data_IF_309959030162
#
_entry.id   IF_309959030162
#
_cell.length_a   1.000
_cell.length_b   1.000
_cell.length_c   1.000
_cell.angle_alpha   90.00
_cell.angle_beta   90.00
_cell.angle_gamma   90.00
#
_symmetry.space_group_name_H-M   'P 1'
#
loop_
_entity.id
_entity.type
_entity.pdbx_description
1 polymer ?
#
# COMPACT_ATOMS: atom_id res chain seq x y z
N UNK A 1 6.02 -30.99 13.69
CA UNK A 1 5.15 -30.36 12.68
C UNK A 1 5.61 -29.07 12.84
N UNK A 2 6.36 -28.57 11.54
CA UNK A 2 7.35 -27.22 11.18
C UNK A 2 6.23 -26.71 10.37
N UNK A 3 5.86 -24.94 10.67
CA UNK A 3 5.30 -24.24 10.62
C UNK A 3 5.61 -23.79 8.65
N UNK A 4 4.86 -23.66 7.91
CA UNK A 4 4.87 -23.19 6.68
C UNK A 4 4.16 -21.97 6.31
N UNK A 5 5.22 -21.03 6.65
CA UNK A 5 5.12 -19.47 6.70
C UNK A 5 4.66 -19.35 4.99
N UNK A 6 3.91 -18.63 4.87
CA UNK A 6 3.29 -18.23 3.86
C UNK A 6 4.40 -17.46 2.89
N UNK A 7 4.53 -17.48 2.01
CA UNK A 7 5.29 -16.90 0.53
C UNK A 7 4.79 -15.58 -0.05
N UNK A 8 4.89 -13.90 0.44
CA UNK A 8 4.68 -13.25 0.14
C UNK A 8 4.58 -12.83 -1.12
N UNK A 9 4.30 -13.69 -2.37
CA UNK A 9 4.89 -13.12 -3.67
C UNK A 9 4.88 -11.78 -4.07
N UNK A 10 6.10 -11.15 -4.17
CA UNK A 10 6.66 -9.87 -4.20
C UNK A 10 6.73 -10.52 -6.19
N UNK A 11 5.87 -9.77 -7.27
CA UNK A 11 6.18 -9.46 -8.40
C UNK A 11 7.25 -8.70 -8.54
N UNK A 12 8.82 -9.48 -8.82
CA UNK A 12 9.85 -8.66 -9.43
C UNK A 12 9.45 -8.50 -11.25
N UNK A 13 9.64 -7.47 -10.93
CA UNK A 13 9.92 -6.59 -12.69
C UNK A 13 11.48 -7.54 -12.71
N UNK A 14 11.59 -8.80 -13.82
CA UNK A 14 12.55 -9.54 -13.54
C UNK A 14 13.42 -9.33 -14.88
N UNK A 15 14.84 -8.47 -13.94
CA UNK A 15 16.07 -8.17 -15.47
C UNK A 15 16.21 -9.43 -15.59
N UNK A 16 16.30 -9.56 -16.70
CA UNK A 16 16.97 -10.57 -17.46
C UNK A 16 17.92 -10.30 -18.04
N UNK A 17 19.49 -10.93 -18.24
CA UNK A 17 20.59 -10.90 -18.43
C UNK A 17 20.66 -12.38 -19.45
N UNK A 18 21.10 -12.09 -20.61
CA UNK A 18 21.54 -13.16 -21.45
C UNK A 18 23.01 -12.76 -21.60
N UNK A 19 23.90 -13.74 -21.11
CA UNK A 19 25.33 -13.28 -21.75
C UNK A 19 25.35 -14.13 -23.12
N UNK A 20 25.60 -13.42 -24.20
CA UNK A 20 25.79 -14.16 -25.64
C UNK A 20 27.29 -13.24 -25.24
N UNK A 21 28.55 -14.08 -25.86
CA UNK A 21 29.89 -13.74 -25.52
C UNK A 21 30.07 -12.82 -26.14
N UNK A 22 29.55 -11.74 -26.96
CA UNK A 22 29.95 -10.73 -27.28
C UNK A 22 29.07 -9.18 -26.92
N UNK A 23 28.20 -9.49 -26.09
CA UNK A 23 27.24 -8.11 -25.46
C UNK A 23 26.51 -8.30 -24.47
N UNK A 24 25.94 -7.70 -23.74
CA UNK A 24 25.93 -7.26 -22.48
C UNK A 24 23.77 -6.92 -23.10
N UNK A 25 22.93 -7.76 -22.57
CA UNK A 25 21.64 -6.68 -22.39
C UNK A 25 20.75 -6.76 -20.99
N UNK A 26 20.61 -5.86 -20.86
CA UNK A 26 19.48 -5.09 -19.66
C UNK A 26 18.42 -4.98 -20.27
N UNK A 27 17.39 -5.57 -20.04
CA UNK A 27 16.13 -4.99 -20.58
C UNK A 27 15.02 -4.38 -18.93
N UNK A 28 14.56 -3.25 -19.42
CA UNK A 28 13.42 -2.88 -18.42
C UNK A 28 11.54 -3.17 -18.72
N UNK A 29 10.98 -4.21 -17.72
CA UNK A 29 9.63 -4.76 -17.65
C UNK A 29 8.99 -4.62 -19.31
N UNK A 30 10.18 -5.26 -20.33
CA UNK A 30 9.44 -5.37 -21.18
C UNK A 30 9.36 -4.54 -22.36
N UNK A 31 9.74 -3.23 -21.59
CA UNK A 31 9.42 -1.75 -22.43
C UNK A 31 10.55 -1.27 -22.89
N UNK A 32 11.50 -1.14 -22.29
CA UNK A 32 12.99 -0.78 -23.07
C UNK A 32 13.72 -1.83 -23.11
N UNK A 33 15.15 -1.46 -23.67
CA UNK A 33 16.26 -2.36 -23.55
C UNK A 33 17.71 -2.30 -23.85
N UNK A 34 19.03 -2.17 -23.57
CA UNK A 34 20.00 -1.35 -23.50
C UNK A 34 20.85 -2.97 -24.11
N UNK A 35 21.30 -2.43 -24.89
CA UNK A 35 22.43 -3.64 -25.84
C UNK A 35 23.83 -2.79 -25.47
N UNK A 36 24.79 -3.52 -24.72
CA UNK A 36 26.13 -3.19 -24.75
C UNK A 36 27.40 -3.87 -25.73
N UNK A 37 27.49 -3.47 -26.96
CA UNK A 37 28.36 -4.04 -27.28
C UNK A 37 30.33 -3.29 -27.17
N UNK A 38 31.06 -3.90 -28.00
CA UNK A 38 32.16 -3.41 -27.37
C UNK A 38 32.65 -2.26 -28.00
N UNK A 39 31.66 -1.41 -29.13
CA UNK A 39 32.29 -0.90 -29.88
C UNK A 39 30.87 0.67 -29.52
N UNK A 40 29.94 0.17 -29.25
CA UNK A 40 28.48 1.07 -29.28
C UNK A 40 27.80 0.42 -28.06
N UNK A 41 26.58 1.34 -28.14
CA UNK A 41 25.66 0.47 -27.35
C UNK A 41 24.19 0.71 -28.25
N UNK A 42 23.02 0.42 -28.44
CA UNK A 42 22.24 0.04 -28.78
C UNK A 42 20.76 0.15 -28.06
N UNK A 43 19.77 1.04 -27.80
CA UNK A 43 18.58 1.41 -27.16
C UNK A 43 17.74 0.73 -28.23
N UNK A 44 16.80 -0.01 -27.71
CA UNK A 44 15.41 -0.64 -28.00
C UNK A 44 14.69 0.05 -27.40
N UNK A 45 13.46 0.03 -27.96
CA UNK A 45 12.04 0.28 -27.24
C UNK A 45 11.06 -1.05 -27.99
N UNK A 46 9.85 -1.66 -26.92
CA UNK A 46 8.74 -2.57 -27.56
C UNK A 46 7.84 -2.05 -27.80
N UNK A 47 7.45 -1.96 -29.22
CA UNK A 47 6.47 -1.50 -29.69
C UNK A 47 5.72 -2.51 -30.52
N UNK A 48 5.13 -3.55 -30.13
CA UNK A 48 4.72 -5.14 -30.43
C UNK A 48 6.33 -6.23 -30.76
N UNK A 49 7.44 -5.05 -31.20
CA UNK A 49 8.28 -5.94 -31.02
C UNK A 49 9.43 -4.96 -30.96
N UNK A 50 10.52 -5.53 -30.50
CA UNK A 50 12.05 -4.71 -30.48
C UNK A 50 12.53 -3.56 -31.47
N UNK A 51 12.10 -2.40 -30.81
CA UNK A 51 12.86 -1.73 -32.36
C UNK A 51 13.76 -1.07 -31.72
N UNK A 52 15.11 -0.31 -32.97
CA UNK A 52 15.68 0.19 -32.32
C UNK A 52 15.72 1.70 -32.28
N UNK A 53 15.70 2.23 -31.26
CA UNK A 53 15.43 4.06 -30.55
C UNK A 53 16.90 4.40 -30.55
N UNK A 54 17.72 4.42 -30.87
CA UNK A 54 18.90 5.09 -30.61
C UNK A 54 20.26 3.95 -30.71
N UNK A 55 21.06 4.41 -31.57
CA UNK A 55 22.65 3.83 -31.45
C UNK A 55 23.68 4.94 -31.10
N UNK A 56 24.39 3.89 -30.07
CA UNK A 56 25.41 5.35 -29.14
C UNK A 56 26.76 4.75 -29.87
N UNK A 57 27.42 5.90 -29.77
CA UNK A 57 28.52 5.98 -30.07
C UNK A 57 29.60 6.99 -29.78
N UNK A 58 30.76 6.56 -28.83
CA UNK A 58 32.08 7.31 -28.29
C UNK A 58 33.15 7.39 -29.00
N UNK A 59 33.53 9.05 -29.40
CA UNK A 59 34.64 9.20 -30.17
C UNK A 59 35.36 10.04 -29.20
N UNK A 60 36.67 10.02 -29.65
CA UNK A 60 38.26 10.57 -28.94
C UNK A 60 38.34 11.48 -30.07
N UNK A 61 39.13 12.83 -30.42
CA UNK A 61 39.44 13.48 -31.40
C UNK A 61 40.86 14.48 -31.20
N UNK A 62 42.13 14.59 -32.04
CA UNK A 62 42.89 15.52 -32.06
C UNK A 62 42.70 16.60 -32.76
N UNK A 63 42.51 17.47 -32.16
CA UNK A 63 41.85 18.73 -33.59
C UNK A 63 40.90 18.02 -34.47
N UNK A 64 41.16 17.85 -35.44
CA UNK A 64 39.85 17.26 -36.36
C UNK A 64 39.98 15.85 -36.46
N UNK A 65 40.77 15.28 -36.22
CA UNK A 65 40.82 13.73 -37.08
C UNK A 65 40.76 13.12 -35.36
N UNK A 66 39.90 11.64 -35.85
CA UNK A 66 39.98 10.92 -35.03
C UNK A 66 40.72 10.03 -34.39
N UNK A 67 40.88 9.52 -33.00
CA UNK A 67 41.86 8.76 -32.59
C UNK A 67 41.54 7.82 -32.51
N UNK A 68 42.55 6.63 -33.15
CA UNK A 68 41.85 5.20 -33.23
C UNK A 68 42.14 4.44 -31.69
N UNK A 69 40.87 3.44 -32.11
CA UNK A 69 40.54 2.44 -31.20
C UNK A 69 41.41 1.42 -31.08
N UNK A 70 42.28 0.88 -29.79
CA UNK A 70 43.00 -0.21 -29.69
C UNK A 70 41.77 -1.42 -29.26
N UNK A 71 40.79 -2.17 -30.13
CA UNK A 71 40.05 -3.56 -29.70
C UNK A 71 40.30 -4.14 -28.74
N UNK A 72 41.52 -4.49 -28.36
CA UNK A 72 42.11 -5.26 -27.82
C UNK A 72 41.82 -5.12 -26.12
N UNK A 73 41.69 -3.57 -25.91
CA UNK A 73 41.63 -2.60 -24.82
C UNK A 73 40.30 -2.76 -24.19
N UNK A 74 39.34 -2.78 -25.12
CA UNK A 74 38.18 -3.00 -24.79
C UNK A 74 37.43 -3.98 -23.65
N UNK A 75 36.94 -3.69 -22.78
CA UNK A 75 36.55 -4.25 -21.36
C UNK A 75 35.34 -3.99 -21.19
N UNK A 76 34.81 -4.88 -20.72
CA UNK A 76 33.52 -4.76 -19.87
C UNK A 76 32.53 -5.31 -19.15
N UNK A 77 32.20 -4.96 -17.82
CA UNK A 77 32.09 -5.63 -16.50
C UNK A 77 30.72 -5.56 -16.07
N UNK A 78 30.07 -5.42 -14.60
CA UNK A 78 29.38 -4.91 -13.95
C UNK A 78 30.10 -5.06 -11.93
N UNK A 79 29.48 -4.65 -11.70
CA UNK A 79 29.68 -4.25 -10.33
C UNK A 79 27.56 -3.85 -9.69
N UNK A 80 27.73 -4.06 -8.41
CA UNK A 80 26.99 -3.38 -7.74
C UNK A 80 27.11 -2.51 -6.34
N UNK A 81 26.61 -1.06 -6.28
CA UNK A 81 26.90 -0.33 -5.54
C UNK A 81 25.53 0.21 -5.19
N UNK A 82 25.28 0.24 -3.85
CA UNK A 82 24.14 0.61 -3.10
C UNK A 82 22.89 -0.16 -3.42
N UNK A 83 23.17 -1.11 -3.67
CA UNK A 83 21.86 -1.72 -3.97
C UNK A 83 21.62 -2.04 -5.86
N UNK A 84 22.66 -0.67 -6.15
CA UNK A 84 22.08 -0.41 -7.79
C UNK A 84 23.26 -1.29 -8.45
N UNK A 85 22.29 -1.34 -9.53
CA UNK A 85 23.70 -2.45 -10.88
C UNK A 85 24.10 -1.35 -11.74
N UNK A 86 25.54 -1.53 -11.55
CA UNK A 86 26.70 -0.72 -12.85
C UNK A 86 26.84 -1.69 -13.88
N UNK A 87 26.90 -1.23 -15.02
CA UNK A 87 27.58 -1.42 -16.04
C UNK A 87 28.26 -0.69 -16.57
N UNK A 88 29.68 -0.78 -16.97
CA UNK A 88 30.65 -0.16 -17.54
C UNK A 88 31.75 -1.23 -18.58
N UNK A 89 31.82 0.12 -19.44
CA UNK A 89 32.85 -0.35 -20.53
C UNK A 89 34.04 0.42 -20.34
N UNK A 90 35.28 0.14 -20.57
CA UNK A 90 36.41 0.63 -20.62
C UNK A 90 37.05 0.73 -22.01
N UNK A 91 37.07 1.91 -23.16
CA UNK A 91 37.66 1.89 -24.01
C UNK A 91 38.83 2.90 -24.65
N UNK A 92 40.25 1.87 -24.81
CA UNK A 92 41.28 2.39 -24.65
C UNK A 92 41.72 2.94 -26.18
N UNK A 93 42.81 4.03 -26.07
CA UNK A 93 42.99 4.25 -27.50
C UNK A 93 44.73 4.09 -27.57
N UNK A 94 45.47 4.66 -28.89
CA UNK A 94 46.53 4.58 -29.34
C UNK A 94 47.44 5.05 -28.11
N UNK A 95 47.37 6.28 -28.04
CA UNK A 95 47.93 7.00 -26.96
C UNK A 95 47.79 6.71 -25.27
N UNK A 96 47.59 5.63 -25.21
CA UNK A 96 46.85 5.49 -23.59
C UNK A 96 46.05 6.12 -23.07
N UNK A 97 44.72 7.37 -23.89
CA UNK A 97 44.02 7.47 -23.30
C UNK A 97 42.96 6.25 -23.37
N UNK A 98 41.86 6.45 -22.46
CA UNK A 98 40.75 5.76 -21.73
C UNK A 98 39.42 6.28 -21.53
N UNK A 99 38.60 6.05 -22.70
CA UNK A 99 37.03 6.33 -22.04
C UNK A 99 36.37 5.44 -21.37
N UNK A 100 35.74 5.60 -19.81
CA UNK A 100 35.21 4.78 -19.42
C UNK A 100 33.89 5.28 -19.35
N UNK A 101 32.80 4.49 -19.81
CA UNK A 101 31.67 4.47 -20.38
C UNK A 101 30.39 3.76 -19.30
N UNK A 102 29.63 3.99 -18.35
CA UNK A 102 29.03 3.56 -16.75
C UNK A 102 27.43 3.60 -16.61
N UNK A 103 26.88 2.96 -16.94
CA UNK A 103 25.24 2.99 -16.94
C UNK A 103 24.78 2.73 -15.37
N UNK A 104 23.87 3.14 -15.04
CA UNK A 104 23.85 2.85 -13.13
C UNK A 104 22.09 2.68 -13.18
N UNK A 105 21.91 1.71 -12.79
CA UNK A 105 20.42 0.76 -12.87
C UNK A 105 19.81 0.05 -11.46
N UNK A 106 18.54 1.41 -11.62
CA UNK A 106 17.57 0.47 -9.92
C UNK A 106 17.03 -0.88 -10.20
N UNK A 107 17.40 -1.62 -10.17
CA UNK A 107 16.62 -3.31 -10.14
C UNK A 107 15.45 -3.03 -9.83
N UNK A 108 14.85 -2.58 -8.89
CA UNK A 108 13.55 -2.00 -7.99
C UNK A 108 12.69 -1.42 -8.69
N UNK A 109 13.14 -0.56 -9.26
CA UNK A 109 12.35 0.98 -10.07
C UNK A 109 11.28 0.09 -11.20
N UNK A 110 9.90 0.74 -11.19
CA UNK A 110 9.30 0.80 -11.69
C UNK A 110 8.63 1.68 -12.56
N UNK A 111 9.52 2.87 -12.31
CA UNK A 111 9.85 3.81 -13.47
C UNK A 111 10.96 3.82 -14.49
N UNK A 112 10.10 3.35 -16.08
CA UNK A 112 11.03 3.60 -16.94
C UNK A 112 12.18 4.84 -17.23
N UNK A 113 11.63 6.31 -16.36
CA UNK A 113 12.17 7.34 -16.54
C UNK A 113 13.80 7.03 -15.94
N UNK A 114 13.31 5.81 -15.15
CA UNK A 114 14.90 5.50 -14.13
C UNK A 114 15.37 4.34 -14.85
N UNK A 115 15.40 3.95 -16.48
CA UNK A 115 16.30 3.11 -17.04
C UNK A 115 16.91 3.79 -18.27
N UNK A 116 18.64 4.29 -18.23
CA UNK A 116 19.38 3.97 -17.00
C UNK A 116 19.35 4.99 -16.03
N UNK A 117 19.26 4.95 -14.67
CA UNK A 117 19.40 6.23 -13.99
C UNK A 117 20.10 7.07 -13.74
N UNK A 118 21.57 6.91 -14.32
CA UNK A 118 22.70 7.51 -14.61
C UNK A 118 23.44 6.87 -15.69
N UNK A 119 23.80 7.85 -16.64
CA UNK A 119 24.81 7.86 -17.33
C UNK A 119 25.99 8.18 -17.24
N UNK A 120 27.03 8.10 -17.38
CA UNK A 120 28.22 9.11 -16.80
C UNK A 120 29.69 8.28 -17.69
N UNK A 121 30.23 9.43 -18.85
CA UNK A 121 31.57 9.26 -19.38
C UNK A 121 32.57 9.98 -18.78
N UNK A 122 33.60 9.15 -17.93
CA UNK A 122 34.80 9.70 -17.67
C UNK A 122 35.87 9.00 -18.50
N UNK A 123 36.77 10.27 -18.71
CA UNK A 123 38.01 10.33 -20.05
C UNK A 123 39.38 10.36 -19.32
N UNK A 124 40.26 9.51 -19.54
CA UNK A 124 41.49 9.35 -19.14
C UNK A 124 42.96 9.80 -19.86
N UNK A 125 43.82 10.48 -19.55
CA UNK A 125 45.13 10.91 -20.32
C UNK A 125 44.83 11.08 -21.43
N UNK A 126 43.72 12.58 -21.83
CA UNK A 126 43.33 12.85 -23.33
C UNK A 126 43.57 14.64 -23.18
N UNK A 127 44.06 15.15 -22.47
CA UNK A 127 43.71 16.65 -22.38
C UNK A 127 44.53 17.18 -23.35
N UNK A 128 43.39 18.48 -23.97
CA UNK A 128 43.40 18.85 -25.01
C UNK A 128 43.30 18.29 -26.38
N UNK A 129 42.42 17.23 -25.77
CA UNK A 129 41.46 16.48 -26.99
C UNK A 129 40.13 16.74 -26.73
N UNK A 130 39.56 16.61 -28.10
CA UNK A 130 38.03 16.77 -27.95
C UNK A 130 37.28 15.20 -27.69
N UNK A 131 36.20 15.23 -26.87
CA UNK A 131 35.21 14.05 -27.15
C UNK A 131 33.96 14.02 -27.61
N UNK A 132 33.65 13.16 -28.13
CA UNK A 132 32.39 13.50 -28.81
C UNK A 132 31.10 12.25 -28.57
N UNK A 133 29.76 12.62 -27.89
CA UNK A 133 28.84 11.80 -28.10
C UNK A 133 28.16 11.48 -29.30
N UNK A 134 27.95 10.65 -29.74
CA UNK A 134 26.84 10.88 -30.80
C UNK A 134 26.06 9.38 -30.56
N UNK A 135 24.27 10.09 -30.68
CA UNK A 135 23.21 9.22 -31.65
C UNK A 135 22.92 8.94 -32.97
N UNK A 136 22.86 7.78 -33.09
CA UNK A 136 22.58 7.82 -34.71
C UNK A 136 21.33 6.65 -34.66
N UNK A 137 20.39 6.88 -35.78
CA UNK A 137 19.19 6.22 -36.57
C UNK A 137 17.88 6.52 -35.09
N UNK A 138 18.36 7.69 -34.87
CA UNK A 138 17.00 8.54 -34.15
C UNK A 138 15.94 8.80 -35.13
N UNK A 139 14.90 8.47 -34.14
CA UNK A 139 13.37 8.71 -35.30
C UNK A 139 12.73 9.69 -35.04
N UNK A 140 11.40 10.87 -35.93
CA UNK A 140 10.77 12.06 -36.04
C UNK A 140 12.03 12.97 -35.60
N UNK A 141 13.29 13.01 -35.60
CA UNK A 141 14.15 14.03 -35.82
C UNK A 141 13.86 15.44 -36.44
N UNK A 142 14.03 16.45 -35.41
CA UNK A 142 13.82 17.93 -36.12
C UNK A 142 15.00 18.60 -37.28
N UNK A 143 14.39 19.10 -38.14
CA UNK A 143 15.72 20.08 -38.87
C UNK A 143 16.63 20.22 -38.21
N UNK A 144 17.77 20.00 -38.89
CA UNK A 144 19.09 20.29 -38.49
C UNK A 144 19.30 21.68 -37.75
N UNK A 145 19.69 21.57 -36.59
CA UNK A 145 19.62 22.81 -35.87
C UNK A 145 21.02 22.79 -34.90
N UNK A 146 21.60 23.93 -34.23
CA UNK A 146 22.51 23.67 -33.35
C UNK A 146 21.54 24.14 -31.87
N UNK A 147 22.39 23.33 -30.87
CA UNK A 147 21.68 23.20 -29.52
C UNK A 147 22.49 24.56 -28.84
N UNK A 148 21.85 25.74 -28.27
CA UNK A 148 22.75 27.09 -27.89
C UNK A 148 22.13 26.96 -26.11
N UNK A 149 22.95 26.64 -25.50
CA UNK A 149 22.59 27.00 -23.87
C UNK A 149 21.73 25.41 -23.26
N UNK A 150 21.44 25.17 -24.12
CA UNK A 150 20.53 24.04 -24.15
C UNK A 150 20.87 22.13 -23.56
N UNK A 151 20.45 21.84 -23.01
CA UNK A 151 20.83 20.51 -21.75
C UNK A 151 19.52 19.25 -22.16
N UNK A 152 18.98 19.13 -23.23
CA UNK A 152 18.16 18.09 -23.65
C UNK A 152 17.89 17.83 -25.06
N UNK A 153 17.40 17.09 -25.27
CA UNK A 153 16.53 16.82 -26.89
C UNK A 153 15.96 15.59 -26.96
N UNK A 154 14.68 15.84 -27.39
CA UNK A 154 13.47 14.47 -27.99
C UNK A 154 13.62 14.30 -28.75
N UNK A 155 13.62 12.84 -29.40
CA UNK A 155 13.37 12.57 -31.12
C UNK A 155 12.04 11.28 -30.95
N UNK A 156 11.61 10.77 -31.61
CA UNK A 156 10.33 10.09 -32.01
C UNK A 156 11.31 8.57 -31.12
N UNK A 157 9.37 7.59 -30.91
CA UNK A 157 9.91 6.83 -29.80
C UNK A 157 10.49 7.30 -28.51
N UNK A 158 9.68 7.96 -28.09
CA UNK A 158 9.85 8.69 -26.85
C UNK A 158 11.26 9.31 -26.38
N UNK A 159 12.31 8.73 -27.40
CA UNK A 159 14.11 8.98 -26.88
C UNK A 159 14.19 10.13 -26.61
N UNK A 160 15.08 10.59 -25.48
CA UNK A 160 15.57 11.46 -24.66
C UNK A 160 16.81 11.81 -24.35
N UNK A 161 17.47 12.60 -25.07
CA UNK A 161 18.96 12.54 -24.31
C UNK A 161 18.92 14.35 -23.56
N UNK A 162 20.24 13.98 -22.38
CA UNK A 162 20.50 14.68 -21.69
C UNK A 162 21.66 15.19 -21.59
N UNK A 163 22.52 16.40 -21.15
CA UNK A 163 23.95 16.24 -21.26
C UNK A 163 24.28 17.97 -20.59
N UNK A 164 25.24 17.36 -20.53
CA UNK A 164 26.14 19.04 -19.46
C UNK A 164 26.37 19.51 -20.34
N UNK A 165 26.01 21.30 -19.70
CA UNK A 165 26.77 22.44 -19.82
C UNK A 165 27.73 22.22 -20.21
N UNK A 166 28.75 23.24 -20.93
CA UNK A 166 30.55 23.43 -21.26
C UNK A 166 30.86 22.22 -22.66
N UNK A 167 29.56 21.92 -22.84
CA UNK A 167 29.87 21.50 -24.91
C UNK A 167 30.38 22.67 -25.83
N UNK A 168 31.52 22.31 -26.76
CA UNK A 168 32.29 22.88 -27.13
C UNK A 168 30.99 23.68 -28.44
N UNK A 169 30.41 22.10 -28.74
CA UNK A 169 28.97 22.41 -29.54
C UNK A 169 27.90 21.05 -29.55
N UNK A 170 26.76 21.39 -29.72
CA UNK A 170 25.77 20.67 -29.55
C UNK A 170 24.79 20.40 -31.14
N UNK A 171 24.67 19.47 -31.56
CA UNK A 171 23.60 20.03 -32.74
C UNK A 171 23.18 18.19 -32.82
N UNK A 172 21.46 18.77 -33.81
CA UNK A 172 20.95 18.24 -34.36
C UNK A 172 21.03 17.74 -35.65
N UNK A 173 20.89 16.66 -36.23
CA UNK A 173 20.91 16.16 -37.75
C UNK A 173 22.44 16.64 -38.25
N UNK A 174 23.49 16.16 -37.28
CA UNK A 174 24.98 16.26 -37.54
C UNK A 174 26.01 15.29 -36.43
N UNK A 175 26.73 14.33 -36.80
CA UNK A 175 27.90 14.50 -37.97
C UNK A 175 27.38 13.48 -39.15
N UNK A 176 26.28 12.95 -38.68
CA UNK A 176 25.29 11.36 -39.94
C UNK A 176 24.52 11.48 -40.60
N UNK A 177 24.04 13.11 -40.35
CA UNK A 177 22.81 13.26 -41.21
C UNK A 177 21.87 13.65 -40.12
N UNK A 178 20.22 13.57 -41.08
CA UNK A 178 19.09 14.13 -40.67
C UNK A 178 18.52 13.34 -39.47
N UNK A 179 19.17 11.99 -38.74
CA UNK A 179 18.70 11.14 -37.73
C UNK A 179 19.82 11.51 -36.89
N UNK A 180 20.57 12.39 -36.81
CA UNK A 180 21.48 11.63 -35.79
C UNK A 180 21.71 13.21 -34.92
N UNK A 181 21.91 13.05 -33.75
CA UNK A 181 22.49 13.89 -32.55
C UNK A 181 23.59 13.68 -32.28
N UNK A 182 24.93 14.85 -31.74
CA UNK A 182 25.71 14.55 -30.95
C UNK A 182 26.47 15.95 -30.07
N UNK A 183 26.88 15.49 -29.20
CA UNK A 183 27.60 16.65 -28.08
C UNK A 183 29.26 16.69 -28.17
N UNK A 184 29.80 17.59 -28.31
CA UNK A 184 31.07 17.28 -28.40
C UNK A 184 31.66 18.42 -26.80
N UNK A 185 32.82 18.05 -26.35
CA UNK A 185 33.61 18.04 -25.25
C UNK A 185 34.79 18.38 -25.41
N UNK A 186 35.36 19.82 -24.86
CA UNK A 186 36.77 19.69 -24.81
C UNK A 186 37.29 19.30 -23.55
N UNK A 187 38.61 18.82 -23.43
CA UNK A 187 39.17 18.35 -21.98
C UNK A 187 39.88 19.20 -22.04
N UNK A 188 39.76 19.38 -20.82
CA UNK A 188 40.85 20.45 -20.34
C UNK A 188 41.80 20.07 -19.29
N UNK A 189 41.24 19.06 -18.81
CA UNK A 189 42.59 18.44 -17.80
C UNK A 189 42.65 16.62 -18.25
N UNK A 190 43.64 15.92 -17.18
CA UNK A 190 43.91 14.83 -17.46
C UNK A 190 42.66 13.46 -17.25
N UNK A 191 41.91 14.09 -16.38
CA UNK A 191 40.73 13.21 -15.75
C UNK A 191 39.32 14.15 -15.97
N UNK A 192 38.59 14.19 -16.99
CA UNK A 192 36.81 14.52 -16.80
C UNK A 192 35.92 13.54 -16.85
N UNK A 193 34.76 14.43 -16.09
CA UNK A 193 33.81 13.23 -16.40
C UNK A 193 32.70 14.06 -17.08
N UNK A 194 31.62 13.45 -17.92
CA UNK A 194 30.65 14.44 -18.52
C UNK A 194 29.59 13.01 -18.09
N UNK A 195 28.16 14.00 -17.49
CA UNK A 195 26.84 13.29 -17.34
C UNK A 195 25.76 13.58 -18.87
N UNK A 196 25.93 12.26 -19.15
CA UNK A 196 25.06 12.30 -20.67
C UNK A 196 24.32 11.10 -20.48
N UNK A 197 22.89 11.53 -20.84
CA UNK A 197 22.17 10.30 -20.28
C UNK A 197 21.15 10.35 -21.30
N UNK A 198 20.74 9.24 -21.87
CA UNK A 198 19.95 8.54 -22.96
C UNK A 198 19.26 7.74 -22.52
N UNK A 199 17.44 7.62 -22.45
CA UNK A 199 16.50 7.56 -21.22
C UNK A 199 15.13 7.19 -22.83
N UNK A 200 14.59 6.14 -22.61
CA UNK A 200 13.32 6.42 -23.35
C UNK A 200 12.17 6.59 -22.58
N UNK A 201 11.89 7.43 -22.12
CA UNK A 201 10.74 7.58 -21.31
C UNK A 201 9.57 6.98 -22.19
N UNK A 202 8.74 6.68 -21.09
CA UNK A 202 7.19 5.84 -21.46
C UNK A 202 6.89 6.96 -22.17
N UNK A 203 6.12 6.90 -23.73
CA UNK A 203 5.33 7.86 -23.92
C UNK A 203 4.69 8.47 -23.02
N UNK A 204 4.64 9.23 -23.16
CA UNK A 204 4.80 10.61 -21.63
C UNK A 204 3.01 10.17 -21.70
N UNK A 205 2.57 9.43 -20.63
CA UNK A 205 1.26 8.71 -20.62
C UNK A 205 0.24 9.52 -21.08
N UNK A 206 -0.15 9.36 -22.27
CA UNK A 206 -1.04 10.38 -23.26
C UNK A 206 -1.45 11.45 -22.27
N UNK A 207 -1.36 12.35 -22.53
CA UNK A 207 -1.94 13.43 -21.36
C UNK A 207 -3.38 13.14 -21.44
N UNK A 208 -3.80 13.07 -22.71
CA UNK A 208 -5.46 12.50 -23.12
C UNK A 208 -5.85 10.94 -22.01
N UNK A 209 -4.95 10.12 -21.51
CA UNK A 209 -5.35 9.21 -20.79
C UNK A 209 -5.89 10.02 -19.46
N UNK A 210 -7.16 9.58 -19.29
CA UNK A 210 -7.68 10.26 -18.10
C UNK A 210 -7.65 9.11 -16.90
N UNK A 211 -7.04 9.16 -15.88
CA UNK A 211 -7.11 8.25 -15.11
C UNK A 211 -8.08 8.66 -13.94
N UNK A 212 -9.09 7.61 -13.48
CA UNK A 212 -10.37 7.70 -12.54
C UNK A 212 -9.87 7.15 -11.03
N UNK A 213 -10.02 7.20 -9.75
CA UNK A 213 -9.38 6.43 -8.93
C UNK A 213 -10.78 6.55 -8.17
N UNK A 214 -11.65 5.76 -7.22
CA UNK A 214 -12.19 5.78 -6.36
C UNK A 214 -11.30 5.71 -4.96
N UNK A 215 -11.56 6.62 -4.23
CA UNK A 215 -11.24 7.01 -2.85
C UNK A 215 -11.85 5.86 -1.93
N UNK A 216 -13.18 6.31 -2.31
CA UNK A 216 -13.98 5.41 -0.93
C UNK A 216 -15.21 5.42 -1.87
N UNK A 217 -15.95 3.89 -1.44
CA UNK A 217 -15.58 2.83 -0.95
C UNK A 217 -14.53 2.24 -0.88
N UNK A 218 -13.56 1.67 -0.10
CA UNK A 218 -12.56 0.69 0.00
C UNK A 218 -13.00 -0.69 -0.91
N UNK A 219 -12.38 -1.06 -1.39
CA UNK A 219 -12.39 -1.86 -2.41
C UNK A 219 -12.14 -3.01 -1.57
N UNK A 220 -13.13 -4.88 -1.49
CA UNK A 220 -13.35 -5.69 -0.54
C UNK A 220 -13.25 -5.17 0.34
N UNK A 221 -14.20 -4.28 1.07
CA UNK A 221 -14.47 -3.60 2.34
C UNK A 221 -15.84 -3.61 2.83
N UNK A 222 -16.28 -4.46 3.77
CA UNK A 222 -17.46 -4.30 4.70
C UNK A 222 -17.97 -3.10 5.47
N UNK A 223 -19.26 -2.73 5.28
CA UNK A 223 -19.76 -1.46 5.59
C UNK A 223 -21.04 -1.76 6.66
N UNK A 224 -21.15 -1.57 7.93
CA UNK A 224 -22.00 -1.12 8.41
C UNK A 224 -23.45 -0.14 8.50
N UNK A 225 -23.55 0.18 7.15
CA UNK A 225 -24.41 1.67 6.74
C UNK A 225 -25.35 1.07 5.62
N UNK A 226 -26.44 1.99 5.42
CA UNK A 226 -27.12 2.06 4.65
C UNK A 226 -26.82 3.32 3.98
N UNK A 227 -26.08 4.05 3.60
CA UNK A 227 -25.92 5.30 2.75
C UNK A 227 -24.08 5.29 2.79
N UNK A 228 -23.14 5.58 1.61
CA UNK A 228 -22.09 5.88 1.58
C UNK A 228 -21.48 6.33 1.12
N UNK A 229 -20.64 7.20 1.20
CA UNK A 229 -19.62 8.44 0.61
C UNK A 229 -19.05 8.02 -0.38
N UNK A 230 -19.61 8.19 -1.96
CA UNK A 230 -18.25 8.33 -3.26
C UNK A 230 -17.44 9.38 -2.96
N UNK A 231 -16.27 9.06 -2.89
CA UNK A 231 -14.95 10.48 -3.05
C UNK A 231 -14.34 9.47 -4.23
N UNK A 232 -14.25 10.26 -5.16
CA UNK A 232 -13.12 9.77 -6.22
C UNK A 232 -12.41 10.63 -6.51
N UNK A 233 -11.24 10.71 -8.01
CA UNK A 233 -10.07 11.73 -8.30
C UNK A 233 -9.85 11.48 -9.81
N UNK A 234 -9.44 12.75 -10.66
CA UNK A 234 -9.01 12.74 -12.13
C UNK A 234 -7.67 13.06 -11.77
N UNK A 235 -6.71 12.86 -12.98
CA UNK A 235 -5.29 13.23 -12.97
C UNK A 235 -5.54 14.63 -14.01
N UNK A 236 -6.59 14.87 -14.86
CA UNK A 236 -7.11 16.11 -15.01
C UNK A 236 -8.63 16.58 -15.04
N UNK A 237 -8.77 17.69 -15.64
CA UNK A 237 -9.87 18.56 -15.53
C UNK A 237 -10.64 17.65 -16.51
N UNK A 238 -12.25 17.09 -16.31
CA UNK A 238 -13.06 16.29 -17.18
C UNK A 238 -14.54 17.23 -17.02
N UNK A 239 -14.91 17.19 -18.66
CA UNK A 239 -16.36 17.94 -18.88
C UNK A 239 -17.71 16.79 -18.17
N UNK A 240 -17.66 15.88 -18.02
CA UNK A 240 -18.92 15.30 -17.45
C UNK A 240 -18.22 13.70 -17.01
N UNK A 241 -18.85 13.19 -15.82
CA UNK A 241 -18.68 12.02 -15.10
C UNK A 241 -19.76 11.60 -14.63
N UNK A 242 -19.97 10.03 -14.92
CA UNK A 242 -20.62 9.21 -14.27
C UNK A 242 -20.41 8.19 -13.51
N UNK A 243 -21.30 7.32 -12.64
CA UNK A 243 -21.27 6.47 -12.07
C UNK A 243 -22.58 5.19 -12.30
N UNK A 244 -22.32 4.49 -12.65
CA UNK A 244 -23.18 2.79 -12.68
C UNK A 244 -23.24 2.10 -11.09
N UNK A 245 -23.50 1.56 -10.12
CA UNK A 245 -24.25 1.09 -9.11
C UNK A 245 -24.17 -0.05 -9.40
N UNK A 246 -24.21 -1.19 -9.38
CA UNK A 246 -24.23 -2.66 -9.44
C UNK A 246 -24.82 -3.23 -10.67
N UNK A 247 -23.98 -2.35 -11.88
CA UNK A 247 -24.64 -2.60 -13.56
C UNK A 247 -26.06 -1.66 -13.75
N UNK A 248 -26.24 -0.82 -12.58
CA UNK A 248 -27.99 -0.24 -12.95
C UNK A 248 -26.84 1.34 -13.79
N UNK A 249 -28.20 1.70 -14.22
CA UNK A 249 -28.13 3.13 -15.16
C UNK A 249 -27.54 3.82 -14.61
N UNK A 250 -26.11 4.86 -15.43
CA UNK A 250 -25.46 5.68 -15.25
C UNK A 250 -25.88 6.88 -14.58
N UNK A 251 -25.72 7.09 -13.37
CA UNK A 251 -25.96 8.34 -12.95
C UNK A 251 -25.14 9.21 -12.83
N UNK A 252 -25.37 10.84 -13.26
CA UNK A 252 -24.31 11.91 -13.52
C UNK A 252 -24.25 12.87 -12.25
N UNK A 253 -24.85 12.54 -11.32
CA UNK A 253 -24.94 13.13 -10.42
C UNK A 253 -23.59 13.21 -9.65
N UNK A 254 -22.91 12.76 -9.81
CA UNK A 254 -21.35 12.71 -9.48
C UNK A 254 -20.22 14.37 -10.27
N UNK A 255 -21.35 14.88 -11.05
CA UNK A 255 -20.90 15.89 -11.90
C UNK A 255 -22.13 17.30 -11.98
N UNK A 256 -21.92 18.61 -11.28
CA UNK A 256 -22.94 19.54 -10.80
C UNK A 256 -21.77 20.93 -11.33
N UNK A 257 -22.45 21.71 -11.63
CA UNK A 257 -22.41 23.47 -11.70
C UNK A 257 -20.43 23.07 -12.75
N UNK A 258 -20.27 21.74 -13.70
CA UNK A 258 -18.87 21.48 -14.65
C UNK A 258 -18.13 21.70 -13.37
N UNK A 259 -18.11 20.65 -12.16
CA UNK A 259 -16.94 20.38 -11.76
C UNK A 259 -17.47 18.98 -10.66
N UNK A 260 -16.28 17.70 -10.72
CA UNK A 260 -16.21 16.56 -10.34
C UNK A 260 -16.93 16.65 -8.93
N UNK A 261 -18.03 15.95 -8.06
CA UNK A 261 -17.92 16.12 -7.02
C UNK A 261 -18.32 15.01 -6.27
N UNK A 262 -18.02 14.57 -4.96
CA UNK A 262 -17.83 14.10 -3.99
C UNK A 262 -19.53 13.45 -3.46
N UNK A 263 -20.02 12.21 -3.19
CA UNK A 263 -21.46 12.63 -3.15
C UNK A 263 -21.82 11.01 -1.91
N UNK A 264 -23.20 11.29 -1.41
CA UNK A 264 -23.49 10.07 -0.50
C UNK A 264 -24.49 9.00 -1.20
N UNK A 265 -24.35 7.74 -1.58
CA UNK A 265 -24.83 6.76 -1.88
C UNK A 265 -25.90 6.22 -1.46
N UNK A 266 -27.43 6.53 -1.37
CA UNK A 266 -28.63 6.33 -0.43
C UNK A 266 -29.02 5.01 -0.54
N UNK A 267 -29.39 4.67 0.66
CA UNK A 267 -30.44 3.18 0.43
C UNK A 267 -29.85 1.91 -0.47
N UNK A 268 -28.32 1.64 0.38
CA UNK A 268 -27.94 0.63 -0.13
C UNK A 268 -28.13 -0.85 0.52
N UNK A 269 -28.87 -1.57 0.19
CA UNK A 269 -29.16 -2.93 0.55
C UNK A 269 -28.20 -4.01 0.82
N UNK A 270 -28.39 -4.70 2.20
CA UNK A 270 -27.49 -5.32 2.39
C UNK A 270 -26.92 -6.68 0.93
N UNK A 271 -25.83 -7.04 1.33
CA UNK A 271 -25.21 -7.25 -0.07
C UNK A 271 -23.82 -6.92 -0.57
N UNK A 272 -23.41 -7.74 -1.40
CA UNK A 272 -22.25 -7.39 -2.50
C UNK A 272 -22.54 -6.37 -3.73
N UNK A 273 -21.99 -4.83 -3.75
CA UNK A 273 -22.29 -4.07 -4.46
C UNK A 273 -21.01 -3.84 -5.17
N UNK A 274 -21.26 -3.03 -6.37
CA UNK A 274 -20.15 -2.93 -7.35
C UNK A 274 -20.17 -1.26 -7.78
N UNK A 275 -19.06 -0.97 -7.93
CA UNK A 275 -19.15 0.39 -8.84
C UNK A 275 -18.48 0.90 -9.96
N UNK A 276 -18.57 1.37 -10.80
CA UNK A 276 -17.70 2.01 -11.90
C UNK A 276 -18.00 3.52 -12.27
N UNK A 277 -16.74 4.25 -12.16
CA UNK A 277 -16.74 5.82 -12.90
C UNK A 277 -16.43 5.83 -14.12
N UNK A 278 -17.20 6.50 -14.88
CA UNK A 278 -17.01 6.80 -16.31
C UNK A 278 -16.61 8.58 -16.35
N UNK A 279 -15.47 8.98 -16.93
CA UNK A 279 -15.20 10.54 -17.34
C UNK A 279 -15.34 11.21 -18.59
N UNK A 280 -15.34 11.76 -19.04
CA UNK A 280 -15.03 12.23 -20.35
C UNK A 280 -14.19 13.93 -20.38
N UNK A 281 -13.26 14.32 -21.12
CA UNK A 281 -12.60 15.49 -20.96
C UNK A 281 -13.27 16.24 -22.52
N UNK A 282 -13.05 17.58 -23.10
CA UNK A 282 -13.41 18.38 -23.70
C UNK A 282 -12.81 17.66 -25.09
N UNK A 283 -12.14 17.23 -25.73
CA UNK A 283 -11.42 16.34 -26.41
C UNK A 283 -12.04 14.66 -27.01
N UNK A 284 -12.92 14.43 -25.88
CA UNK A 284 -13.67 13.33 -26.14
C UNK A 284 -12.78 12.05 -25.65
N UNK A 285 -11.82 12.20 -24.79
CA UNK A 285 -11.46 11.27 -24.56
C UNK A 285 -11.88 10.65 -23.13
N UNK A 286 -11.93 9.15 -23.13
CA UNK A 286 -12.85 8.37 -22.27
C UNK A 286 -12.17 8.24 -20.96
N UNK A 287 -12.03 8.39 -19.79
CA UNK A 287 -11.26 7.62 -18.53
C UNK A 287 -12.64 6.78 -18.07
N UNK A 288 -12.09 5.59 -17.44
CA UNK A 288 -12.94 4.93 -16.55
C UNK A 288 -11.77 4.33 -15.15
N UNK A 289 -12.87 4.44 -14.36
CA UNK A 289 -12.21 3.32 -13.26
C UNK A 289 -11.76 2.41 -13.09
N UNK A 290 -11.33 1.87 -12.43
CA UNK A 290 -11.31 0.30 -11.66
C UNK A 290 -12.39 0.05 -11.16
N UNK A 291 -12.73 -1.49 -11.43
CA UNK A 291 -14.12 -1.95 -10.78
C UNK A 291 -13.82 -1.87 -9.63
N UNK A 292 -14.91 -2.19 -8.63
CA UNK A 292 -14.50 -1.40 -7.14
C UNK A 292 -15.82 -2.54 -6.51
N UNK A 293 -15.83 -3.69 -5.88
CA UNK A 293 -16.52 -4.31 -4.93
C UNK A 293 -16.33 -3.72 -3.45
N UNK A 294 -17.67 -3.60 -2.93
CA UNK A 294 -17.79 -3.47 -1.13
C UNK A 294 -18.98 -4.56 -0.70
N UNK A 295 -19.33 -4.37 0.27
CA UNK A 295 -20.39 -5.08 0.95
C UNK A 295 -21.04 -4.44 1.94
N UNK A 296 -22.13 -4.18 1.87
CA UNK A 296 -23.74 -4.05 3.28
C UNK A 296 -23.87 -5.44 4.14
N UNK A 297 -23.35 -4.60 5.19
CA UNK A 297 -23.41 -5.58 6.22
C UNK A 297 -24.51 -4.96 7.38
N UNK A 298 -25.88 -5.86 7.69
CA UNK A 298 -26.83 -5.59 8.77
C UNK A 298 -25.92 -4.78 10.00
N UNK A 299 -26.51 -3.96 10.54
CA UNK A 299 -26.01 -2.86 12.00
C UNK A 299 -26.52 -4.93 13.06
N UNK A 300 -25.12 -4.84 13.93
CA UNK A 300 -25.38 -5.76 15.04
C UNK A 300 -25.98 -5.35 16.07
N UNK A 301 -27.39 -5.63 15.63
CA UNK A 301 -28.26 -5.85 16.78
C UNK A 301 -28.57 -6.92 18.10
N UNK A 302 -27.01 -6.92 19.05
CA UNK A 302 -27.36 -7.57 20.18
C UNK A 302 -28.52 -7.00 21.08
N UNK A 303 -29.16 -8.27 21.08
CA UNK A 303 -30.54 -8.04 22.01
C UNK A 303 -30.55 -9.17 23.09
N UNK A 304 -29.99 -8.61 24.34
CA UNK A 304 -29.60 -8.84 25.58
C UNK A 304 -31.29 -10.31 25.90
N UNK A 305 -30.68 -11.70 26.07
CA UNK A 305 -31.65 -12.46 26.33
C UNK A 305 -31.56 -12.65 27.36
N UNK A 306 -33.04 -12.13 28.02
CA UNK A 306 -33.59 -12.14 29.70
C UNK A 306 -33.15 -11.04 30.32
N UNK A 307 -34.51 -10.88 31.22
CA UNK A 307 -34.28 -10.00 32.70
C UNK A 307 -33.10 -10.42 33.55
N UNK A 308 -32.24 -9.93 34.11
CA UNK A 308 -30.96 -10.40 34.63
C UNK A 308 -31.60 -10.38 35.91
N UNK A 309 -32.97 -10.87 36.94
CA UNK A 309 -33.62 -10.82 37.80
C UNK A 309 -33.33 -11.66 38.41
N UNK A 310 -32.33 -12.95 38.33
CA UNK A 310 -31.56 -13.68 38.97
C UNK A 310 -30.38 -13.97 38.77
N UNK A 311 -29.16 -12.92 39.17
CA UNK A 311 -27.97 -12.80 39.51
C UNK A 311 -28.47 -12.92 41.40
N UNK A 312 -28.24 -14.55 41.52
CA UNK A 312 -28.52 -14.81 43.17
C UNK A 312 -26.62 -14.54 43.73
N UNK A 313 -26.11 -13.68 44.02
CA UNK A 313 -24.98 -13.92 45.01
C UNK A 313 -25.43 -14.53 46.35
N UNK A 314 -24.79 -15.91 46.05
CA UNK A 314 -24.22 -16.88 47.39
C UNK A 314 -23.78 -15.26 48.86
N UNK A 315 -24.20 -14.46 49.69
CA UNK A 315 -23.66 -13.54 50.50
C UNK A 315 -23.06 -14.79 51.73
N UNK A 316 -21.78 -14.77 51.31
CA UNK A 316 -20.94 -15.16 52.36
C UNK A 316 -20.58 -14.75 53.10
N UNK A 317 -21.76 -14.11 54.31
CA UNK A 317 -21.45 -13.71 55.68
C UNK A 317 -20.48 -12.27 55.72
N UNK A 318 -20.94 -11.01 55.31
CA UNK A 318 -21.10 -9.75 56.36
C UNK A 318 -21.13 -9.89 57.64
N UNK A 319 -19.58 -9.94 58.07
CA UNK A 319 -19.38 -9.59 59.57
C UNK A 319 -19.78 -8.63 60.08
N UNK A 320 -20.73 -7.84 60.30
CA UNK A 320 -20.98 -6.63 61.41
C UNK A 320 -20.60 -6.80 62.53
N UNK A 321 -19.88 -6.25 63.24
CA UNK A 321 -19.18 -6.42 64.45
C UNK A 321 -19.86 -5.50 65.28
N UNK A 322 -20.97 -5.99 65.77
CA UNK A 322 -21.88 -5.38 67.02
C UNK A 322 -22.04 -5.66 68.28
N UNK A 323 -20.78 -4.63 68.39
CA UNK A 323 -20.55 -4.72 70.40
C UNK A 323 -21.93 -4.62 70.93
N UNK A 324 -22.42 -5.79 71.61
CA UNK A 324 -23.60 -5.15 72.59
C UNK A 324 -23.00 -5.50 74.08
N UNK A 325 -22.98 -4.25 75.33
CA UNK A 325 -22.37 -4.62 76.77
C UNK A 325 -23.18 -5.80 77.42
N UNK A 326 -24.69 -5.57 77.01
CA UNK A 326 -25.17 -7.03 78.22
C UNK A 326 -26.64 -7.34 77.12
N UNK A 327 -27.33 -8.43 77.24
CA UNK A 327 -28.07 -9.20 76.78
C UNK A 327 -29.17 -8.34 76.65
N UNK A 328 -29.54 -7.77 75.22
CA UNK A 328 -30.50 -7.09 74.61
C UNK A 328 -30.75 -7.68 73.54
N UNK A 329 -32.36 -7.73 73.34
CA UNK A 329 -32.81 -8.14 71.99
C UNK A 329 -33.30 -6.73 71.30
N UNK A 330 -32.48 -6.63 69.96
CA UNK A 330 -32.28 -5.30 69.45
C UNK A 330 -32.96 -5.83 68.15
N UNK A 331 -33.99 -5.29 67.60
CA UNK A 331 -34.39 -4.87 66.40
C UNK A 331 -34.65 -3.68 65.54
N UNK A 332 -34.12 -3.77 64.33
CA UNK A 332 -34.22 -2.78 63.65
C UNK A 332 -34.49 -2.90 62.10
N UNK A 333 -34.30 -1.93 61.40
CA UNK A 333 -33.90 -1.82 60.03
C UNK A 333 -32.33 -1.60 60.06
N UNK A 334 -31.34 -2.07 58.49
CA UNK A 334 -30.08 -1.84 58.40
C UNK A 334 -30.37 -1.60 57.07
N UNK A 335 -29.64 -0.76 57.15
CA UNK A 335 -29.64 0.32 55.04
C UNK A 335 -27.78 0.34 55.01
N UNK A 336 -27.32 -0.28 53.85
CA UNK A 336 -26.07 -0.29 53.74
C UNK A 336 -26.11 0.46 52.22
N UNK A 337 -25.08 1.70 51.90
CA UNK A 337 -25.12 1.62 50.42
C UNK A 337 -24.04 1.76 49.80
N UNK A 338 -23.44 0.43 48.62
CA UNK A 338 -22.42 0.28 47.99
C UNK A 338 -22.13 1.16 46.90
N UNK A 339 -21.36 2.65 47.34
CA UNK A 339 -21.07 3.32 46.17
C UNK A 339 -19.71 2.66 45.42
N UNK A 340 -19.73 2.26 44.47
CA UNK A 340 -18.62 2.28 43.71
C UNK A 340 -17.80 0.92 43.49
N UNK A 341 -18.01 -0.18 42.32
CA UNK A 341 -16.90 -0.68 41.82
C UNK A 341 -16.82 -0.68 40.68
N UNK A 342 -15.59 0.68 40.29
CA UNK A 342 -15.17 0.72 38.99
C UNK A 342 -14.08 -0.73 38.83
N UNK A 343 -15.01 -1.81 38.17
CA UNK A 343 -14.62 -3.02 37.42
C UNK A 343 -14.00 -2.59 36.09
N UNK A 344 -12.70 -2.18 36.04
CA UNK A 344 -11.89 -1.85 34.43
C UNK A 344 -11.00 -3.31 34.69
N UNK A 345 -11.08 -4.04 33.24
CA UNK A 345 -10.52 -5.34 33.00
C UNK A 345 -9.22 -4.83 31.52
N UNK A 346 -8.33 -4.87 31.87
CA UNK A 346 -7.43 -4.59 30.74
C UNK A 346 -6.27 -5.46 31.20
N UNK A 347 -5.16 -5.91 29.75
CA UNK A 347 -5.73 -6.87 29.47
C UNK A 347 -4.34 -7.93 29.34
N UNK A 348 -5.50 -9.64 29.04
CA UNK A 348 -4.35 -10.84 28.63
C UNK A 348 -4.90 -11.58 27.55
N UNK A 349 -4.28 -12.06 26.46
CA UNK A 349 -4.32 -12.85 25.83
C UNK A 349 -4.18 -14.56 26.57
N UNK A 350 -4.64 -15.50 25.78
CA UNK A 350 -6.01 -16.11 25.06
C UNK A 350 -6.30 -16.76 26.65
N UNK A 351 -7.61 -16.39 27.14
CA UNK A 351 -8.11 -17.23 28.56
C UNK A 351 -9.41 -18.34 28.31
N UNK A 352 -8.37 -19.45 29.11
CA UNK A 352 -9.50 -20.13 29.79
C UNK A 352 -9.84 -19.25 31.44
N UNK A 353 -11.03 -19.15 31.38
CA UNK A 353 -11.52 -18.27 32.41
C UNK A 353 -11.82 -19.02 33.82
N UNK A 354 -11.14 -18.89 34.45
CA UNK A 354 -11.16 -19.02 36.26
C UNK A 354 -11.00 -17.62 36.94
N UNK A 355 -12.41 -17.60 37.50
CA UNK A 355 -12.19 -16.16 38.32
C UNK A 355 -12.20 -17.15 39.43
N UNK A 356 -10.99 -16.45 40.29
CA UNK A 356 -11.04 -16.73 41.62
C UNK A 356 -11.62 -15.91 42.49
N UNK A 357 -12.75 -15.91 43.09
CA UNK A 357 -13.11 -15.20 44.07
C UNK A 357 -12.58 -16.06 45.80
N UNK A 358 -11.92 -15.36 46.95
CA UNK A 358 -11.60 -15.76 47.92
C UNK A 358 -12.94 -17.04 48.08
N UNK A 359 -12.77 -17.79 47.49
CA UNK A 359 -13.84 -19.47 48.51
C UNK A 359 -14.59 -19.77 47.97
N UNK A 360 -14.05 -20.54 46.55
CA UNK A 360 -14.74 -22.10 46.26
C UNK A 360 -16.35 -21.60 45.91
N UNK A 361 -16.31 -21.43 44.89
CA UNK A 361 -17.55 -22.64 43.62
C UNK A 361 -17.17 -22.37 42.15
N UNK A 362 -16.44 -22.80 41.17
CA UNK A 362 -16.18 -23.15 40.06
C UNK A 362 -17.80 -22.43 39.08
N UNK A 363 -17.72 -21.26 38.46
CA UNK A 363 -18.59 -21.53 37.39
C UNK A 363 -18.29 -21.35 36.06
N UNK A 364 -18.34 -22.46 35.28
CA UNK A 364 -17.95 -22.36 34.72
C UNK A 364 -18.97 -22.42 33.40
N UNK A 365 -18.93 -21.79 32.22
CA UNK A 365 -19.72 -21.27 30.74
C UNK A 365 -19.06 -21.75 29.57
N UNK A 366 -19.36 -22.87 28.47
CA UNK A 366 -18.61 -22.91 27.57
C UNK A 366 -19.46 -22.90 26.54
N UNK A 367 -18.60 -22.35 25.78
CA UNK A 367 -19.16 -21.77 24.10
C UNK A 367 -18.75 -23.39 23.22
N UNK A 368 -20.14 -24.32 22.31
CA UNK A 368 -19.72 -25.38 22.10
C UNK A 368 -19.83 -24.93 20.69
N UNK A 369 -19.04 -24.57 19.55
CA UNK A 369 -18.65 -24.86 18.23
C UNK A 369 -19.54 -25.87 17.88
N UNK A 370 -20.94 -26.52 17.68
CA UNK A 370 -20.89 -27.35 16.80
C UNK A 370 -20.46 -26.69 15.09
N UNK A 371 -19.82 -28.06 14.33
CA UNK A 371 -19.42 -27.24 13.20
C UNK A 371 -20.39 -27.73 11.93
N UNK A 372 -21.40 -28.54 12.25
CA UNK A 372 -22.88 -28.94 11.50
C UNK A 372 -23.86 -28.01 11.54
N UNK A 373 -23.83 -27.00 12.35
CA UNK A 373 -24.80 -26.01 13.00
C UNK A 373 -24.84 -24.89 12.69
N UNK A 374 -25.94 -24.00 11.62
CA UNK A 374 -25.93 -22.70 11.68
C UNK A 374 -25.82 -21.74 13.26
N UNK A 375 -25.52 -22.31 14.31
CA UNK A 375 -25.85 -21.35 15.40
C UNK A 375 -24.35 -22.23 16.38
N UNK A 376 -24.60 -21.21 17.49
CA UNK A 376 -23.11 -21.71 18.76
C UNK A 376 -24.40 -22.06 19.86
N UNK A 377 -23.67 -22.98 20.65
CA UNK A 377 -24.38 -23.64 22.01
C UNK A 377 -24.12 -22.58 22.86
N UNK A 378 -24.15 -22.27 23.99
CA UNK A 378 -23.97 -21.40 25.15
C UNK A 378 -24.47 -23.01 26.74
N UNK A 379 -23.22 -23.21 27.09
CA UNK A 379 -23.27 -24.39 28.21
C UNK A 379 -22.85 -23.75 29.51
N UNK A 380 -23.54 -24.05 30.36
CA UNK A 380 -23.53 -23.44 31.67
C UNK A 380 -23.39 -25.09 32.58
N UNK A 381 -22.18 -25.93 33.21
CA UNK A 381 -22.33 -26.97 33.37
C UNK A 381 -22.28 -28.04 32.68
N UNK A 382 -22.71 -27.90 31.80
CA UNK A 382 -23.09 -28.84 30.46
C UNK A 382 -24.83 -28.98 29.70
N UNK A 383 -25.30 -28.09 30.41
CA UNK A 383 -26.54 -27.50 30.67
C UNK A 383 -26.82 -26.76 29.18
N UNK A 384 -27.61 -26.38 28.56
CA UNK A 384 -27.70 -25.70 27.42
C UNK A 384 -28.72 -24.19 28.04
N UNK A 385 -28.05 -22.97 27.91
CA UNK A 385 -28.43 -22.10 28.22
C UNK A 385 -29.15 -21.33 27.22
N UNK A 386 -28.25 -21.49 26.06
CA UNK A 386 -29.07 -20.59 24.91
C UNK A 386 -28.18 -21.04 23.34
N UNK A 387 -28.78 -20.52 22.37
CA UNK A 387 -27.79 -20.55 21.09
C UNK A 387 -28.37 -19.09 20.34
N UNK A 388 -27.40 -19.15 19.95
CA UNK A 388 -27.23 -17.89 18.82
C UNK A 388 -26.62 -18.35 17.48
N UNK A 389 -27.27 -17.32 16.41
CA UNK A 389 -26.68 -17.88 14.95
C UNK A 389 -25.44 -17.22 14.64
N UNK A 390 -25.00 -18.32 13.61
CA UNK A 390 -23.17 -17.97 13.19
C UNK A 390 -23.32 -16.73 12.48
N UNK A 391 -24.38 -16.45 11.56
CA UNK A 391 -24.75 -14.82 10.97
C UNK A 391 -24.24 -13.90 11.55
N UNK A 392 -24.16 -14.16 12.76
CA UNK A 392 -23.74 -12.59 13.66
C UNK A 392 -22.40 -12.54 13.54
N UNK A 393 -21.85 -13.76 13.77
CA UNK A 393 -20.44 -13.61 13.60
C UNK A 393 -19.71 -13.80 12.16
N UNK A 394 -19.36 -12.86 11.56
CA UNK A 394 -19.17 -12.90 10.46
C UNK A 394 -17.72 -13.27 10.22
N UNK A 395 -16.50 -13.79 11.21
CA UNK A 395 -15.74 -14.44 11.63
C UNK A 395 -15.08 -15.35 10.43
N UNK A 396 -13.60 -15.20 9.62
CA UNK A 396 -12.89 -15.38 8.97
C UNK A 396 -12.81 -17.04 9.99
N UNK A 397 -12.68 -18.22 9.41
CA UNK A 397 -12.37 -19.15 10.10
C UNK A 397 -10.48 -18.97 10.98
N UNK A 398 -10.62 -19.17 12.04
CA UNK A 398 -9.23 -18.89 12.82
C UNK A 398 -8.92 -17.59 13.17
N UNK A 399 -10.01 -16.47 13.04
CA UNK A 399 -9.60 -14.96 13.91
C UNK A 399 -10.31 -15.37 15.32
N UNK A 400 -9.63 -14.53 15.74
CA UNK A 400 -9.95 -14.46 17.36
C UNK A 400 -9.92 -12.49 17.42
N UNK A 401 -11.55 -12.12 18.17
CA UNK A 401 -11.87 -11.38 18.43
C UNK A 401 -11.74 -10.83 20.12
N UNK A 402 -11.06 -9.68 20.16
CA UNK A 402 -11.19 -9.07 21.65
C UNK A 402 -12.96 -8.76 22.02
N UNK A 403 -14.14 -9.00 22.67
CA UNK A 403 -15.45 -8.04 22.49
C UNK A 403 -14.97 -7.25 24.01
N UNK A 404 -14.74 -6.30 24.14
CA UNK A 404 -14.76 -5.29 25.16
C UNK A 404 -16.23 -5.57 26.16
N UNK A 405 -16.77 -6.16 26.65
CA UNK A 405 -18.13 -5.11 27.50
C UNK A 405 -17.99 -4.96 28.44
N UNK A 406 -18.39 -3.74 28.87
CA UNK A 406 -17.80 -2.90 30.43
C UNK A 406 -19.62 -3.36 31.01
N UNK A 407 -19.63 -3.73 32.11
CA UNK A 407 -20.83 -3.61 32.40
C UNK A 407 -20.91 -3.26 33.70
N UNK A 408 -21.20 -1.43 33.86
CA UNK A 408 -21.66 -0.30 34.09
C UNK A 408 -22.84 -0.63 35.66
N UNK A 409 -22.58 -1.15 37.27
CA UNK A 409 -23.52 -1.46 37.81
C UNK A 409 -23.98 -0.72 38.60
N UNK A 410 -24.79 0.45 38.37
CA UNK A 410 -25.27 1.85 39.24
C UNK A 410 -26.34 1.69 40.11
N UNK A 411 -25.47 1.81 41.46
CA UNK A 411 -26.65 1.49 42.66
C UNK A 411 -27.10 0.38 43.05
N UNK A 412 -26.60 -0.74 43.78
CA UNK A 412 -27.08 -1.92 44.21
C UNK A 412 -27.44 -1.18 45.92
N UNK A 413 -28.90 -1.20 45.89
CA UNK A 413 -29.17 -1.36 47.58
C UNK A 413 -29.83 -2.18 48.06
N UNK A 414 -29.35 -2.35 49.28
CA UNK A 414 -29.96 -3.92 49.87
C UNK A 414 -30.43 -3.32 51.08
N UNK A 415 -31.46 -3.69 51.42
CA UNK A 415 -32.48 -3.13 53.07
C UNK A 415 -32.88 -4.66 53.43
N UNK A 416 -32.69 -4.50 55.17
CA UNK A 416 -32.97 -5.59 55.93
C UNK A 416 -33.73 -5.83 56.55
N UNK A 417 -35.11 -5.73 56.22
CA UNK A 417 -35.79 -5.55 57.38
C UNK A 417 -36.19 -6.33 57.96
N UNK A 418 -37.09 -6.47 59.50
CA UNK A 418 -37.81 -7.34 60.26
C UNK A 418 -36.83 -8.01 60.81
N UNK A 419 -35.26 -7.97 60.69
CA UNK A 419 -34.19 -8.88 61.88
C UNK A 419 -34.36 -8.81 62.96
N UNK A 420 -34.15 -9.97 63.82
CA UNK A 420 -34.32 -10.38 65.07
C UNK A 420 -33.09 -11.03 65.23
N UNK A 421 -32.22 -10.85 66.60
CA UNK A 421 -31.34 -11.95 66.93
C UNK A 421 -31.29 -12.04 68.40
N UNK A 422 -31.85 -13.44 68.22
CA UNK A 422 -31.92 -14.40 69.68
C UNK A 422 -30.75 -15.52 69.28
N UNK A 423 -29.75 -15.19 70.67
CA UNK A 423 -28.60 -15.57 71.14
C UNK A 423 -28.23 -16.92 70.43
N UNK A 424 -27.03 -16.47 69.29
CA UNK A 424 -26.59 -17.07 68.41
C UNK A 424 -27.00 -18.19 67.29
N UNK A 425 -28.11 -17.19 66.91
CA UNK A 425 -28.71 -17.81 65.86
C UNK A 425 -29.71 -16.53 65.34
N UNK A 426 -29.74 -16.02 63.86
CA UNK A 426 -29.91 -15.02 63.02
C UNK A 426 -30.68 -16.12 62.22
N UNK A 427 -32.34 -15.74 61.76
CA UNK A 427 -32.60 -15.67 60.52
C UNK A 427 -32.65 -14.52 59.47
N UNK A 428 -32.66 -14.60 58.64
CA UNK A 428 -32.57 -13.10 57.45
C UNK A 428 -33.54 -13.78 56.30
N UNK A 429 -34.51 -12.54 55.83
CA UNK A 429 -35.07 -13.35 54.80
C UNK A 429 -34.50 -12.05 53.62
N UNK A 430 -34.20 -12.36 52.46
CA UNK A 430 -33.98 -11.24 51.21
C UNK A 430 -35.17 -10.84 50.33
N UNK A 431 -35.01 -9.39 50.00
CA UNK A 431 -35.55 -9.45 48.73
C UNK A 431 -35.27 -8.28 48.11
N UNK A 432 -34.30 -8.79 47.27
CA UNK A 432 -33.32 -7.74 46.32
C UNK A 432 -34.59 -7.01 45.45
N UNK A 433 -34.05 -5.20 45.19
CA UNK A 433 -34.65 -4.67 43.89
C UNK A 433 -33.74 -3.90 43.10
N UNK A 434 -33.69 -4.31 42.00
CA UNK A 434 -32.83 -3.80 41.35
C UNK A 434 -33.73 -2.87 40.47
N UNK A 435 -33.47 -1.33 40.30
CA UNK A 435 -34.25 -0.54 40.05
C UNK A 435 -33.57 0.24 38.36
N UNK A 436 -32.16 0.23 38.13
CA UNK A 436 -31.65 0.92 37.19
C UNK A 436 -30.43 -0.01 36.73
N UNK A 437 -30.78 -1.22 35.77
CA UNK A 437 -29.69 -1.69 35.08
C UNK A 437 -29.03 -0.64 33.30
N UNK A 438 -28.38 -0.10 32.99
CA UNK A 438 -28.10 0.64 32.12
C UNK A 438 -26.62 0.19 31.12
N UNK A 439 -26.52 -0.42 30.25
CA UNK A 439 -25.57 -1.17 29.65
C UNK A 439 -25.41 0.14 28.03
N UNK A 440 -23.82 0.16 28.28
CA UNK A 440 -23.56 0.88 26.97
C UNK A 440 -22.45 0.17 26.11
#
# INVERSE_FOLDING_TARGET
MINKQGKIKIYLGFLTIILIATAVYISFAGEARLRIDDDKAVFYVNESRWLISALQEDRLFSGASIVDRVKATIVRGNYTEDNLRVEYRFTGYENQEIISHTWKFNPYSKNIEDFPIEEKICISGAKGKYYRYSLKRLFEVEPKRKLIDETSASFGRNMKVTFELGYSWAQIGWPYGKDSFAVQYKIDSDYECYNIRVFDPPPAEDSSLINVTILFPVNNTAYVADNLDLNWSTNITVNWSVYSLDGGANSSSIFFGNTPTNITLPHLFEGTHNITIWVNNSDGSVGVSHFLNFSIIPPLNVTLCGNLTDISYNVNWSKVNLNFSDSVVAAGNFSWNITDLNLSIFPVKPCLYTVQNKRINNITVSLNIDRTADYFNWTYNNTLINTTSKAIFNVSANTTFNINLTLNLINISQTYRNWNITINRANWSFTPNFTDAVLI
#
